data_IF_149815905809
#
_entry.id   IF_149815905809
#
_cell.length_a   1.000
_cell.length_b   1.000
_cell.length_c   1.000
_cell.angle_alpha   90.00
_cell.angle_beta   90.00
_cell.angle_gamma   90.00
#
_symmetry.space_group_name_H-M   'P 1'
#
loop_
_entity.id
_entity.type
_entity.pdbx_description
1 polymer ?
#
# COMPACT_ATOMS: atom_id res chain seq x y z
N UNK A 1 -4.19 -5.03 -10.69
CA UNK A 1 -4.08 -4.39 -9.66
C UNK A 1 -5.31 -3.92 -9.45
N UNK A 2 -6.16 -3.81 -7.94
CA UNK A 2 -7.33 -3.39 -7.16
C UNK A 2 -7.32 -2.33 -6.13
N UNK A 3 -8.46 -2.18 -5.81
CA UNK A 3 -8.38 -0.98 -4.83
C UNK A 3 -9.81 -0.87 -4.54
N UNK A 4 -9.86 -2.28 -2.79
CA UNK A 4 -11.08 -2.44 -2.48
C UNK A 4 -11.64 -1.07 -1.68
N UNK A 5 -12.45 -0.24 -1.41
CA UNK A 5 -13.49 -0.59 -1.11
C UNK A 5 -13.88 -0.04 -3.51
N UNK A 6 -13.32 0.54 -3.92
CA UNK A 6 -13.61 1.44 -5.58
C UNK A 6 -13.48 0.07 -6.47
N UNK A 7 -14.63 0.25 -7.12
CA UNK A 7 -14.74 -0.61 -8.65
C UNK A 7 -13.48 0.17 -9.40
N UNK A 8 -12.36 -0.35 -9.21
CA UNK A 8 -10.90 -0.01 -9.81
C UNK A 8 -9.96 -1.57 -10.24
N UNK A 9 -10.46 -2.04 -11.80
CA UNK A 9 -9.35 -2.99 -11.61
C UNK A 9 -8.73 -2.38 -13.09
N UNK A 10 -7.23 -2.65 -12.87
CA UNK A 10 -6.21 -2.62 -13.92
C UNK A 10 -5.70 -3.72 -14.01
N UNK A 11 -5.35 -3.58 -15.70
CA UNK A 11 -4.64 -5.36 -15.96
C UNK A 11 -3.28 -4.56 -16.86
N UNK A 12 -2.78 -5.41 -16.97
CA UNK A 12 -1.66 -5.30 -17.72
C UNK A 12 -0.29 -3.67 -17.24
N UNK A 13 0.91 -3.90 -17.43
CA UNK A 13 1.79 -2.95 -17.06
C UNK A 13 1.36 -1.53 -17.06
N UNK A 14 1.00 -1.18 -18.53
CA UNK A 14 0.61 -0.11 -19.00
C UNK A 14 -0.61 0.86 -18.39
N UNK A 15 -1.52 0.02 -17.85
CA UNK A 15 -2.94 1.08 -17.10
C UNK A 15 -2.21 1.16 -15.67
N UNK A 16 -1.43 -0.23 -15.07
CA UNK A 16 -0.96 -0.04 -13.90
C UNK A 16 0.30 1.11 -13.75
N UNK A 17 0.66 1.56 -14.75
CA UNK A 17 2.22 2.13 -14.70
C UNK A 17 1.50 3.97 -14.75
N UNK A 18 0.40 4.14 -15.62
CA UNK A 18 -0.32 5.02 -15.92
C UNK A 18 -1.25 5.70 -14.79
N UNK A 19 -1.86 4.44 -14.05
CA UNK A 19 -2.43 4.78 -12.91
C UNK A 19 -1.55 5.43 -11.84
N UNK A 20 -0.21 5.04 -11.55
CA UNK A 20 0.39 5.32 -10.48
C UNK A 20 1.30 6.64 -10.93
N UNK A 21 1.60 6.70 -11.96
CA UNK A 21 2.17 8.13 -12.96
C UNK A 21 0.80 9.26 -12.64
N UNK A 22 -0.41 9.06 -12.50
CA UNK A 22 -1.43 10.30 -12.70
C UNK A 22 -1.60 10.26 -11.54
N UNK A 23 -3.18 9.71 -11.56
CA UNK A 23 -4.39 9.84 -9.86
C UNK A 23 -4.38 9.51 -9.26
N UNK A 24 -2.51 8.20 -9.14
CA UNK A 24 -2.13 7.30 -8.25
C UNK A 24 -0.68 8.10 -7.89
N UNK A 25 -0.39 9.56 -8.40
CA UNK A 25 0.78 9.53 -8.10
C UNK A 25 0.81 10.56 -6.69
N UNK A 26 -0.13 10.89 -6.28
CA UNK A 26 -0.14 11.05 -4.59
C UNK A 26 0.37 10.20 -3.64
N UNK A 27 0.62 8.78 -3.85
CA UNK A 27 1.23 7.84 -3.44
C UNK A 27 3.04 8.37 -3.61
N UNK A 28 3.48 9.22 -4.25
CA UNK A 28 4.74 9.22 -3.97
C UNK A 28 5.82 9.45 -2.51
N UNK A 29 6.86 9.27 -2.44
CA UNK A 29 7.08 9.60 -1.35
C UNK A 29 6.82 8.55 0.10
N UNK A 30 6.03 7.52 -0.63
CA UNK A 30 5.72 6.44 1.18
C UNK A 30 6.38 5.61 1.22
N UNK A 31 6.32 5.54 2.63
CA UNK A 31 6.99 4.23 2.97
C UNK A 31 6.18 2.92 3.15
N UNK A 32 6.86 1.65 3.01
CA UNK A 32 6.24 0.21 3.29
C UNK A 32 6.65 -0.44 4.21
N UNK A 33 5.88 -0.68 4.97
CA UNK A 33 6.29 -1.81 6.29
C UNK A 33 5.95 -3.36 6.01
N UNK A 34 6.70 -4.19 5.76
CA UNK A 34 6.58 -5.76 5.45
C UNK A 34 5.43 -6.32 6.09
N UNK A 35 4.09 -6.89 5.71
CA UNK A 35 3.53 -7.69 6.70
C UNK A 35 3.46 -8.96 5.94
N UNK A 36 2.71 -9.92 6.76
CA UNK A 36 1.80 -11.25 6.06
C UNK A 36 0.47 -11.06 6.37
N UNK A 37 -0.03 -11.21 5.27
CA UNK A 37 -1.82 -11.56 5.11
C UNK A 37 -2.02 -12.71 4.58
N UNK A 38 -2.73 -13.75 5.39
CA UNK A 38 -3.14 -14.58 5.15
C UNK A 38 -2.26 -15.70 4.68
N UNK A 39 -0.92 -15.56 5.12
CA UNK A 39 0.13 -16.48 4.18
C UNK A 39 0.75 -15.69 3.03
N UNK A 40 0.29 -14.93 2.61
CA UNK A 40 0.56 -14.07 1.31
C UNK A 40 1.76 -12.61 1.74
N UNK A 41 2.65 -12.37 0.61
CA UNK A 41 3.61 -11.08 1.38
C UNK A 41 2.55 -9.91 0.61
N UNK A 42 2.85 -8.99 1.96
CA UNK A 42 1.72 -7.82 1.84
C UNK A 42 2.94 -6.75 2.65
N UNK A 43 1.95 -5.46 2.34
CA UNK A 43 3.03 -4.72 3.16
C UNK A 43 1.46 -3.42 3.81
N UNK A 44 1.75 -3.08 4.42
CA UNK A 44 1.41 -1.65 5.23
C UNK A 44 1.70 -0.15 4.48
N UNK A 45 1.35 0.16 4.12
CA UNK A 45 1.37 1.30 2.71
C UNK A 45 1.12 2.52 4.24
N UNK A 46 2.04 3.69 4.02
CA UNK A 46 2.18 4.68 5.00
C UNK A 46 2.18 6.24 3.67
N UNK A 47 1.59 6.95 3.94
CA UNK A 47 1.74 8.22 2.97
C UNK A 47 2.38 8.82 3.52
N UNK A 48 3.16 9.75 2.94
CA UNK A 48 3.97 11.13 3.98
C UNK A 48 2.59 11.97 4.46
N UNK A 49 2.15 12.67 5.85
CA UNK A 49 1.71 13.41 6.42
C UNK A 49 1.13 15.09 5.65
N UNK A 50 0.29 15.31 5.28
CA UNK A 50 0.08 17.01 4.58
C UNK A 50 0.98 18.14 5.34
N UNK A 51 0.70 17.54 6.87
CA UNK A 51 1.23 18.28 7.74
C UNK A 51 2.75 18.51 7.80
N UNK A 52 3.44 17.24 7.73
CA UNK A 52 4.95 16.94 7.15
C UNK A 52 5.27 16.12 8.98
N UNK A 53 4.39 15.84 9.83
CA UNK A 53 4.53 15.16 10.69
C UNK A 53 4.93 13.39 10.52
N UNK A 54 5.86 12.82 9.68
CA UNK A 54 5.61 11.56 9.22
C UNK A 54 4.98 11.01 7.94
N UNK A 55 4.67 9.75 8.70
CA UNK A 55 3.49 9.21 7.60
C UNK A 55 2.51 8.76 8.67
N UNK A 56 1.51 9.02 7.67
CA UNK A 56 0.16 8.07 8.10
C UNK A 56 -0.44 7.10 7.22
N UNK A 57 -1.09 6.06 7.67
CA UNK A 57 -1.46 4.81 7.62
C UNK A 57 -2.86 5.38 6.13
N UNK A 58 -2.45 4.28 4.87
CA UNK A 58 -3.15 4.70 3.82
C UNK A 58 -3.69 3.85 3.10
N UNK A 59 -2.96 2.58 3.12
CA UNK A 59 -3.74 1.12 2.59
C UNK A 59 -3.03 -0.17 2.69
N UNK A 60 -3.64 -1.62 3.09
CA UNK A 60 -2.79 -2.32 3.08
C UNK A 60 -2.83 -3.27 1.39
N UNK A 61 -1.34 -3.31 0.85
CA UNK A 61 -1.23 -3.85 -0.25
C UNK A 61 -1.26 -5.26 -0.19
N UNK A 62 -1.60 -6.44 -0.78
CA UNK A 62 -1.67 -7.66 -0.59
C UNK A 62 -0.74 -8.01 -2.27
N UNK A 63 0.16 -9.29 -1.97
CA UNK A 63 0.84 -8.83 -3.44
C UNK A 63 0.87 -10.51 -3.76
N UNK A 64 -0.34 -10.54 -4.92
CA UNK A 64 -0.22 -11.91 -5.72
C UNK A 64 1.51 -12.24 -6.49
N UNK A 65 2.47 -13.42 -6.12
CA UNK A 65 3.20 -13.89 -6.61
C UNK A 65 3.61 -15.15 -7.46
N UNK A 66 3.82 -15.29 -8.43
CA UNK A 66 3.76 -16.64 -9.30
C UNK A 66 5.21 -16.24 -9.80
N UNK A 67 5.72 -17.92 -10.11
CA UNK A 67 7.12 -18.24 -10.59
C UNK A 67 8.31 -16.94 -10.25
N UNK A 68 7.85 -15.93 -9.32
CA UNK A 68 8.80 -14.91 -8.82
C UNK A 68 8.08 -13.37 -9.52
N UNK A 69 7.81 -13.72 -10.14
CA UNK A 69 6.63 -12.62 -10.51
C UNK A 69 5.84 -12.26 -9.63
N UNK A 70 5.40 -10.47 -9.65
CA UNK A 70 3.90 -10.03 -9.28
C UNK A 70 3.24 -10.39 -10.63
N UNK A 71 1.72 -10.83 -10.02
CA UNK A 71 0.63 -11.67 -10.72
C UNK A 71 -0.48 -10.13 -10.65
N UNK A 72 -0.27 -9.91 -9.26
CA UNK A 72 -1.87 -9.47 -8.91
C UNK A 72 -0.97 -8.18 -7.88
N UNK A 73 -1.79 -7.21 -7.41
CA UNK A 73 -1.66 -6.38 -6.31
C UNK A 73 -2.98 -6.10 -5.91
N UNK A 74 -3.52 -5.68 -4.75
CA UNK A 74 -4.74 -5.61 -3.92
C UNK A 74 -4.34 -4.47 -3.02
N UNK A 75 -4.92 -3.34 -2.99
CA UNK A 75 -4.84 -2.10 -2.03
C UNK A 75 -6.18 -1.78 -1.47
N UNK A 76 -5.83 -2.25 -0.06
CA UNK A 76 -7.34 -2.49 0.60
C UNK A 76 -7.22 -0.94 1.40
N UNK A 77 -8.03 -0.37 1.18
CA UNK A 77 -7.87 1.20 1.35
C UNK A 77 -8.78 1.06 2.88
N UNK A 78 -9.46 0.49 3.68
CA UNK A 78 -10.10 0.39 5.36
C UNK A 78 -8.94 0.12 5.95
N UNK A 79 -8.30 1.44 6.57
CA UNK A 79 -7.08 1.38 7.65
C UNK A 79 -7.58 1.08 9.04
N UNK A 80 -8.73 2.15 9.00
CA UNK A 80 -9.81 1.87 10.38
C UNK A 80 -9.62 -0.01 10.72
N UNK A 81 -9.77 -0.67 10.01
CA UNK A 81 -10.51 -2.10 10.45
C UNK A 81 -9.01 -3.04 9.70
N UNK A 82 -8.41 -2.60 8.83
CA UNK A 82 -7.24 -3.34 8.66
C UNK A 82 -5.65 -3.48 9.68
N UNK A 83 -5.39 -2.13 9.75
CA UNK A 83 -4.09 -1.86 10.12
C UNK A 83 -3.99 -2.66 11.67
N UNK A 84 -5.00 -2.52 12.89
CA UNK A 84 -5.29 -3.33 14.16
C UNK A 84 -5.35 -4.52 13.70
N UNK A 85 -5.30 -5.02 12.70
CA UNK A 85 -4.87 -6.65 12.50
C UNK A 85 -3.67 -6.96 12.65
N UNK A 86 -3.04 -6.42 12.25
CA UNK A 86 -1.58 -6.30 12.16
C UNK A 86 -1.04 -5.84 13.06
N UNK A 87 -1.19 -4.95 13.89
CA UNK A 87 -0.54 -4.42 15.05
C UNK A 87 0.42 -2.93 14.77
N UNK A 88 0.06 -2.48 13.59
CA UNK A 88 0.66 -1.78 13.16
C UNK A 88 0.31 -0.38 14.01
N UNK A 89 1.26 0.76 14.22
CA UNK A 89 1.13 2.19 14.51
C UNK A 89 -0.23 2.82 13.73
N UNK A 90 -0.68 4.06 13.88
CA UNK A 90 -1.37 4.59 13.25
C UNK A 90 -0.82 5.99 12.68
N UNK A 91 0.46 6.36 12.99
CA UNK A 91 1.72 7.12 12.83
C UNK A 91 2.88 6.37 12.21
N UNK A 92 4.04 6.80 11.61
CA UNK A 92 5.29 6.70 11.45
C UNK A 92 5.76 7.37 11.49
N UNK A 93 6.74 7.84 12.23
CA UNK A 93 8.25 9.27 12.71
C UNK A 93 8.65 9.28 10.95
N UNK A 94 8.92 10.66 11.31
CA UNK A 94 9.36 11.06 9.75
C UNK A 94 11.14 10.64 9.42
N UNK A 95 11.40 10.43 10.07
CA UNK A 95 12.88 9.68 10.92
C UNK A 95 12.57 8.14 10.40
N UNK A 96 11.76 7.64 10.61
CA UNK A 96 11.89 5.57 10.13
C UNK A 96 12.69 5.45 8.78
N UNK A 97 13.75 5.35 9.29
CA UNK A 97 14.25 4.79 8.08
C UNK A 97 13.79 2.98 8.29
N UNK A 98 13.63 2.59 6.72
CA UNK A 98 13.31 1.07 6.55
C UNK A 98 15.13 0.14 7.07
N UNK A 99 14.87 -0.13 7.96
CA UNK A 99 15.61 -1.17 8.41
C UNK A 99 15.55 -2.54 7.80
#
# INVERSE_FOLDING_TARGET
MTMPPFDLWLQGTGDITGFMTSIGAACAGSRLVPVSANGSPAFAHYKPAEDGSGFVPWAVQVIDVQDGAITGMHCFLDVPRWFPLFGLPDRLPADARQA
#
